data_IF_179397343884
#
_entry.id   IF_179397343884
#
_cell.length_a   1.000
_cell.length_b   1.000
_cell.length_c   1.000
_cell.angle_alpha   90.00
_cell.angle_beta   90.00
_cell.angle_gamma   90.00
#
_symmetry.space_group_name_H-M   'P 1'
#
loop_
_entity.id
_entity.type
_entity.pdbx_description
1 polymer ?
#
# COMPACT_ATOMS: atom_id res chain seq x y z
N UNK A 1 -5.41 -21.00 -50.99
CA UNK A 1 -6.04 -20.27 -49.59
C UNK A 1 -4.49 -19.65 -48.59
N UNK A 2 -4.38 -18.32 -49.20
CA UNK A 2 -2.60 -17.46 -47.97
C UNK A 2 -2.65 -17.37 -46.73
N UNK A 3 -1.29 -17.83 -46.25
CA UNK A 3 -0.66 -17.49 -45.15
C UNK A 3 -0.18 -16.46 -44.96
N UNK A 4 -0.82 -15.29 -44.58
CA UNK A 4 0.37 -13.94 -44.02
C UNK A 4 1.00 -14.59 -42.60
N UNK A 5 2.21 -14.32 -42.64
CA UNK A 5 2.94 -14.13 -41.90
C UNK A 5 3.22 -12.74 -41.16
N UNK A 6 3.15 -12.55 -40.03
CA UNK A 6 3.04 -10.83 -39.45
C UNK A 6 4.50 -10.88 -38.53
N UNK A 7 4.88 -10.21 -38.95
CA UNK A 7 6.54 -10.04 -38.54
C UNK A 7 6.59 -8.99 -37.66
N UNK A 8 7.06 -9.23 -35.78
CA UNK A 8 6.72 -8.02 -34.86
C UNK A 8 7.99 -8.21 -34.86
N UNK A 9 8.05 -6.60 -35.58
CA UNK A 9 9.45 -5.83 -35.36
C UNK A 9 9.65 -5.45 -33.92
N UNK A 10 10.17 -6.28 -32.71
CA UNK A 10 10.81 -5.79 -31.44
C UNK A 10 11.95 -4.83 -31.21
N UNK A 11 11.66 -3.37 -31.54
CA UNK A 11 12.50 -2.56 -31.39
C UNK A 11 13.26 -2.63 -29.48
N UNK A 12 14.19 -3.36 -29.70
CA UNK A 12 15.04 -3.11 -28.20
C UNK A 12 15.79 -1.40 -28.25
N UNK A 13 14.77 -0.89 -27.36
CA UNK A 13 15.30 0.49 -27.12
C UNK A 13 16.86 -0.20 -26.26
N UNK A 14 17.66 -0.30 -26.33
CA UNK A 14 19.01 -0.38 -25.83
C UNK A 14 19.53 1.09 -25.13
N UNK A 15 19.19 1.21 -23.70
CA UNK A 15 19.62 2.48 -23.07
C UNK A 15 20.85 2.27 -22.55
N UNK A 16 21.83 2.52 -23.52
CA UNK A 16 23.40 3.13 -23.12
C UNK A 16 23.32 3.80 -21.80
N UNK A 17 23.54 2.76 -20.60
CA UNK A 17 24.00 3.17 -19.74
C UNK A 17 25.44 3.62 -19.82
N UNK A 18 26.05 4.71 -19.51
CA UNK A 18 26.98 5.78 -19.45
C UNK A 18 27.38 4.73 -18.10
N UNK A 19 28.27 3.66 -17.81
CA UNK A 19 28.75 3.35 -16.68
C UNK A 19 29.78 5.16 -16.03
N UNK A 20 29.45 5.71 -15.68
CA UNK A 20 30.53 6.77 -14.38
C UNK A 20 30.79 6.50 -13.57
N UNK A 21 32.22 6.36 -13.17
CA UNK A 21 32.47 6.04 -12.01
C UNK A 21 32.40 6.68 -10.91
N UNK A 22 31.42 6.38 -9.87
CA UNK A 22 31.06 7.15 -9.05
C UNK A 22 31.61 6.93 -7.58
N UNK A 23 32.02 7.80 -6.81
CA UNK A 23 32.23 7.18 -5.68
C UNK A 23 31.71 8.25 -4.38
N UNK A 24 31.60 8.13 -3.22
CA UNK A 24 30.67 8.33 -2.19
C UNK A 24 31.44 8.69 -0.91
N UNK A 25 31.47 9.81 -0.87
CA UNK A 25 32.54 10.80 0.20
C UNK A 25 32.08 11.03 1.27
N UNK A 26 32.60 11.93 2.40
CA UNK A 26 32.47 12.90 3.15
C UNK A 26 32.75 14.09 2.71
N UNK A 27 32.49 14.93 2.44
CA UNK A 27 33.32 16.62 1.91
C UNK A 27 33.90 17.01 3.43
N UNK A 28 34.67 18.48 3.31
CA UNK A 28 35.02 18.81 4.71
C UNK A 28 34.02 19.52 5.33
N UNK A 29 32.91 19.48 5.43
CA UNK A 29 31.92 19.33 6.27
C UNK A 29 31.13 18.39 6.80
N UNK A 30 31.56 17.31 6.46
CA UNK A 30 30.80 16.19 6.53
C UNK A 30 29.99 15.48 5.93
N UNK A 31 29.59 16.22 4.96
CA UNK A 31 28.27 16.21 4.41
C UNK A 31 28.48 14.68 3.48
N UNK A 32 27.49 14.10 3.69
CA UNK A 32 28.01 12.82 2.24
C UNK A 32 27.66 13.33 0.72
N UNK A 33 28.69 13.17 0.10
CA UNK A 33 28.54 13.94 -1.17
C UNK A 33 28.40 12.55 -2.52
N UNK A 34 28.66 12.83 -3.76
CA UNK A 34 28.50 11.60 -4.92
C UNK A 34 29.31 12.27 -5.98
N UNK A 35 30.28 11.61 -6.27
CA UNK A 35 31.11 12.46 -6.83
C UNK A 35 31.20 11.65 -8.16
N UNK A 36 31.03 11.77 -9.44
CA UNK A 36 30.78 11.20 -10.56
C UNK A 36 32.06 11.68 -11.65
N UNK A 37 32.44 10.66 -12.59
CA UNK A 37 33.31 11.51 -13.24
C UNK A 37 32.51 10.76 -14.70
N UNK A 38 31.84 12.07 -15.63
CA UNK A 38 30.80 11.71 -16.41
C UNK A 38 31.63 12.01 -17.78
N UNK A 39 32.27 10.73 -18.87
CA UNK A 39 32.75 10.70 -19.85
C UNK A 39 31.34 10.88 -20.88
N UNK A 40 31.15 12.53 -21.49
CA UNK A 40 30.74 12.65 -22.81
C UNK A 40 30.66 12.04 -24.16
N UNK A 41 30.39 11.33 -24.66
CA UNK A 41 30.93 11.17 -26.13
C UNK A 41 29.86 12.07 -26.42
N UNK A 42 30.65 12.92 -26.89
CA UNK A 42 30.02 14.19 -27.71
C UNK A 42 29.62 13.84 -29.02
N UNK A 43 28.97 14.34 -29.72
CA UNK A 43 27.97 14.40 -30.96
C UNK A 43 28.65 14.03 -32.14
N UNK A 44 28.19 13.29 -32.87
CA UNK A 44 29.44 12.41 -34.01
C UNK A 44 30.40 13.18 -34.59
N UNK A 45 30.49 14.46 -34.83
CA UNK A 45 31.12 15.41 -35.54
C UNK A 45 32.15 16.17 -34.39
N UNK A 46 31.97 16.10 -33.17
CA UNK A 46 33.09 16.52 -31.89
C UNK A 46 33.86 15.55 -31.58
N UNK A 47 35.02 16.22 -31.82
CA UNK A 47 36.54 14.79 -31.62
C UNK A 47 36.75 14.91 -30.56
N UNK A 48 36.82 15.81 -29.42
CA UNK A 48 36.89 16.26 -28.10
C UNK A 48 35.87 15.50 -26.91
N UNK A 49 36.59 14.72 -26.39
CA UNK A 49 36.18 13.92 -25.12
C UNK A 49 35.98 14.82 -23.95
N UNK A 50 34.92 15.27 -23.71
CA UNK A 50 34.40 16.25 -22.62
C UNK A 50 34.43 15.18 -21.54
N UNK A 51 35.38 15.23 -20.34
CA UNK A 51 35.62 15.10 -19.08
C UNK A 51 35.06 15.91 -18.32
N UNK A 52 33.95 15.95 -17.30
CA UNK A 52 33.53 16.51 -16.14
C UNK A 52 33.12 15.47 -15.29
N UNK A 53 33.90 16.22 -14.19
CA UNK A 53 33.59 16.07 -13.08
C UNK A 53 32.39 16.08 -12.38
N UNK A 54 31.11 15.45 -11.81
CA UNK A 54 30.41 16.27 -11.27
C UNK A 54 29.93 16.12 -10.09
N UNK A 55 29.59 16.54 -9.17
CA UNK A 55 29.49 16.39 -7.87
C UNK A 55 27.53 16.67 -7.11
N UNK A 56 27.73 15.39 -6.65
CA UNK A 56 25.70 15.82 -6.26
C UNK A 56 26.01 15.38 -4.20
N UNK A 57 25.03 16.21 -3.80
CA UNK A 57 24.77 16.05 -2.08
C UNK A 57 24.00 14.94 -2.02
N UNK A 58 24.66 13.84 -0.96
CA UNK A 58 23.57 13.09 -0.58
C UNK A 58 24.46 11.57 -1.66
N UNK A 59 23.87 10.55 -1.72
CA UNK A 59 24.09 9.37 -2.43
C UNK A 59 22.68 8.50 -2.82
N UNK A 60 23.32 7.43 -3.91
CA UNK A 60 22.02 6.57 -3.73
C UNK A 60 22.05 5.36 -2.36
N UNK A 61 22.93 5.40 -2.30
CA UNK A 61 22.62 4.15 -1.01
C UNK A 61 21.74 4.05 0.50
N UNK A 62 21.46 3.26 0.90
CA UNK A 62 20.45 3.39 1.96
C UNK A 62 21.59 3.96 3.23
N UNK A 63 22.75 3.72 3.33
CA UNK A 63 23.63 4.65 3.95
C UNK A 63 24.82 5.10 3.74
N UNK A 64 25.66 5.61 5.19
CA UNK A 64 26.79 5.66 4.75
C UNK A 64 27.62 5.22 6.29
N UNK A 65 28.91 4.65 6.06
CA UNK A 65 29.84 4.17 4.68
C UNK A 65 28.68 3.31 3.60
N UNK A 66 29.13 2.93 2.30
CA UNK A 66 28.11 2.36 1.88
C UNK A 66 27.88 1.10 2.16
N UNK A 67 28.92 0.25 2.35
CA UNK A 67 29.40 -1.31 2.90
C UNK A 67 28.84 -1.32 4.10
N UNK A 68 28.21 -1.89 4.63
CA UNK A 68 28.38 -2.43 6.14
C UNK A 68 27.62 -3.63 6.28
N UNK A 69 28.20 -4.14 7.50
CA UNK A 69 27.46 -5.84 7.90
C UNK A 69 26.56 -6.02 7.93
N UNK A 70 26.38 -6.89 7.12
CA UNK A 70 24.61 -7.43 7.08
C UNK A 70 24.24 -8.52 7.03
N UNK A 71 23.09 -9.28 7.38
CA UNK A 71 22.70 -10.65 6.73
C UNK A 71 21.76 -10.61 5.31
N UNK A 72 22.10 -11.73 4.51
CA UNK A 72 20.62 -11.69 3.31
C UNK A 72 19.63 -13.36 3.81
N UNK A 73 18.70 -13.22 3.55
CA UNK A 73 17.85 -14.62 3.38
C UNK A 73 17.17 -14.84 1.71
N UNK A 74 18.17 -15.78 1.32
CA UNK A 74 17.73 -16.10 -0.37
C UNK A 74 16.31 -16.56 -0.71
N UNK A 75 15.57 -17.23 0.92
CA UNK A 75 14.70 -17.71 0.48
C UNK A 75 13.86 -17.86 1.94
N UNK A 76 12.54 -17.99 2.24
CA UNK A 76 12.17 -17.93 3.91
C UNK A 76 12.83 -19.28 3.92
N UNK A 77 12.79 -20.27 3.71
CA UNK A 77 13.36 -21.33 5.11
C UNK A 77 14.85 -21.15 4.75
N UNK A 78 15.55 -20.39 4.48
CA UNK A 78 16.95 -20.60 4.26
C UNK A 78 18.02 -20.28 5.11
N UNK A 79 19.17 -20.58 5.19
CA UNK A 79 20.09 -19.87 6.70
C UNK A 79 20.57 -18.65 5.83
N UNK A 80 20.69 -17.80 7.33
CA UNK A 80 21.37 -16.46 6.99
C UNK A 80 22.99 -16.28 6.44
N UNK A 81 23.02 -15.67 5.46
CA UNK A 81 24.22 -15.42 5.02
C UNK A 81 24.98 -14.23 4.93
N UNK A 82 25.87 -14.09 6.03
CA UNK A 82 26.22 -12.47 6.50
C UNK A 82 27.27 -11.88 4.95
N UNK A 83 27.11 -10.72 5.03
CA UNK A 83 28.30 -10.26 3.69
C UNK A 83 28.09 -8.46 4.39
N UNK A 84 28.86 -7.98 3.42
CA UNK A 84 28.59 -6.30 3.76
C UNK A 84 27.47 -6.09 2.45
N UNK A 85 26.41 -5.47 2.59
CA UNK A 85 25.58 -4.90 1.99
C UNK A 85 25.58 -3.77 1.76
N UNK A 86 26.09 -3.59 0.30
CA UNK A 86 25.22 -1.81 -0.14
C UNK A 86 23.80 -1.91 -0.48
N UNK A 87 23.08 -1.05 -0.21
CA UNK A 87 21.67 -1.39 -0.79
C UNK A 87 21.41 0.14 -1.34
N UNK A 88 20.91 -0.06 -3.22
CA UNK A 88 20.60 1.42 -3.35
C UNK A 88 19.44 1.13 -3.95
N UNK A 89 18.95 2.56 -3.55
CA UNK A 89 17.81 3.02 -3.08
C UNK A 89 17.27 3.89 -4.60
N UNK A 90 18.00 3.82 -5.40
CA UNK A 90 17.61 4.19 -6.73
C UNK A 90 17.53 3.52 -7.92
N UNK A 91 17.91 2.19 -7.78
CA UNK A 91 17.32 1.15 -8.63
C UNK A 91 16.97 -0.19 -7.97
N UNK A 92 17.23 0.03 -6.17
CA UNK A 92 16.54 -0.90 -5.60
C UNK A 92 17.06 -2.27 -5.97
N UNK A 93 18.63 -2.51 -6.14
CA UNK A 93 19.20 -3.33 -5.95
C UNK A 93 20.13 -3.69 -4.45
N UNK A 94 20.56 -4.79 -4.16
CA UNK A 94 20.87 -5.38 -3.34
C UNK A 94 22.46 -5.59 -3.71
N UNK A 95 23.23 -5.50 -3.41
CA UNK A 95 24.65 -5.25 -3.32
C UNK A 95 25.09 -6.34 -2.41
N UNK A 96 25.88 -7.19 -2.27
CA UNK A 96 27.23 -8.20 -1.39
C UNK A 96 28.32 -8.45 -1.79
N UNK A 97 29.36 -8.09 -0.65
CA UNK A 97 30.60 -8.64 -0.68
C UNK A 97 30.27 -9.77 0.64
N UNK A 98 31.27 -11.04 0.04
CA UNK A 98 31.35 -12.09 1.01
C UNK A 98 32.55 -12.04 1.15
N UNK A 99 32.43 -12.49 2.53
CA UNK A 99 33.56 -12.64 3.20
C UNK A 99 34.78 -12.94 2.71
N UNK A 100 35.86 -12.37 2.75
CA UNK A 100 37.31 -12.68 1.86
C UNK A 100 37.29 -12.47 0.59
N UNK A 101 35.87 -11.36 -0.17
CA UNK A 101 36.00 -10.97 -1.55
C UNK A 101 36.20 -9.63 -1.10
N UNK A 102 36.62 -8.91 -2.09
CA UNK A 102 36.66 -7.32 -2.70
C UNK A 102 35.72 -7.13 -3.66
N UNK A 103 34.94 -8.16 -4.05
CA UNK A 103 33.99 -8.20 -5.51
C UNK A 103 32.92 -8.03 -4.57
N UNK A 104 31.92 -7.51 -5.77
CA UNK A 104 30.22 -6.75 -5.16
C UNK A 104 29.79 -8.20 -6.10
N UNK A 105 28.31 -8.18 -5.66
CA UNK A 105 28.10 -9.31 -6.49
C UNK A 105 26.58 -8.57 -6.36
N UNK A 106 25.24 -8.28 -7.31
CA UNK A 106 24.18 -8.35 -7.46
C UNK A 106 23.71 -9.81 -6.94
N UNK A 107 23.06 -9.36 -5.36
CA UNK A 107 22.12 -10.23 -4.71
C UNK A 107 20.26 -10.00 -5.05
N UNK A 108 19.60 -11.09 -5.11
CA UNK A 108 18.24 -10.44 -4.93
C UNK A 108 17.25 -12.05 -4.07
N UNK A 109 17.67 -11.02 -2.52
CA UNK A 109 17.28 -11.50 -1.27
C UNK A 109 15.55 -11.71 -1.06
N UNK A 110 14.92 -12.86 -0.84
CA UNK A 110 13.50 -12.54 0.13
C UNK A 110 14.03 -11.95 1.31
N UNK A 111 14.86 -11.28 2.18
CA UNK A 111 14.89 -10.23 2.35
C UNK A 111 16.54 -10.09 3.36
N UNK A 112 16.81 -9.10 3.42
CA UNK A 112 17.93 -8.72 4.47
C UNK A 112 17.84 -7.92 5.36
N UNK A 113 18.90 -7.48 6.20
CA UNK A 113 19.08 -6.95 7.33
C UNK A 113 20.46 -6.20 7.48
N UNK A 114 20.63 -4.89 7.61
CA UNK A 114 21.56 -3.70 7.54
C UNK A 114 20.82 -2.73 8.93
N UNK A 115 22.16 -2.43 9.58
CA UNK A 115 21.98 -1.44 10.83
C UNK A 115 20.64 -2.14 11.97
N UNK A 116 20.80 -3.37 11.66
CA UNK A 116 19.32 -3.98 12.37
C UNK A 116 17.93 -3.70 12.15
N UNK A 117 18.11 -2.86 10.50
CA UNK A 117 16.41 -2.87 9.72
C UNK A 117 16.29 -4.04 9.08
N UNK A 118 15.18 -5.05 9.20
CA UNK A 118 14.94 -5.58 8.07
C UNK A 118 14.50 -5.17 6.81
N UNK A 119 14.65 -5.51 5.77
CA UNK A 119 13.88 -5.67 5.01
C UNK A 119 13.66 -6.41 4.11
N UNK A 120 12.45 -6.36 3.79
CA UNK A 120 11.60 -7.22 3.16
C UNK A 120 10.94 -7.30 1.58
N UNK A 121 11.49 -8.06 0.82
CA UNK A 121 10.92 -8.18 -0.69
C UNK A 121 9.85 -8.07 -1.06
N UNK A 122 9.28 -6.75 -1.63
CA UNK A 122 7.39 -6.78 -2.15
C UNK A 122 7.42 -8.15 -2.85
N UNK A 123 5.60 -8.54 -2.66
CA UNK A 123 5.26 -9.64 -2.82
C UNK A 123 5.12 -9.21 -4.50
N UNK A 124 4.73 -10.61 -5.25
CA UNK A 124 4.45 -10.42 -6.62
C UNK A 124 2.81 -9.98 -6.55
N UNK A 125 2.52 -9.22 -7.75
CA UNK A 125 1.58 -8.40 -7.65
C UNK A 125 1.04 -7.20 -6.72
N UNK A 126 2.50 -6.98 -6.10
CA UNK A 126 2.43 -5.25 -5.45
C UNK A 126 2.97 -4.47 -6.52
N UNK A 127 2.30 -3.08 -6.63
CA UNK A 127 2.67 -1.77 -7.63
C UNK A 127 4.11 -1.31 -7.35
N UNK A 128 5.16 -2.18 -8.24
CA UNK A 128 6.61 -1.66 -8.06
C UNK A 128 7.40 -2.59 -7.53
N UNK A 129 9.24 -2.68 -7.97
CA UNK A 129 10.25 -3.37 -7.55
C UNK A 129 10.57 -3.18 -6.23
N UNK A 130 11.23 -3.38 -5.42
CA UNK A 130 11.90 -3.11 -4.63
C UNK A 130 11.82 -3.69 -2.50
N UNK A 131 12.38 -2.98 -2.06
CA UNK A 131 12.11 -3.71 -1.03
C UNK A 131 11.58 -2.78 0.59
N UNK A 132 10.78 -3.36 1.20
CA UNK A 132 10.33 -2.35 2.42
C UNK A 132 11.03 -2.62 3.53
N UNK A 133 11.64 -1.80 4.40
CA UNK A 133 11.78 -1.58 5.50
C UNK A 133 10.53 -2.23 6.73
N UNK A 134 11.09 -3.29 7.55
CA UNK A 134 9.87 -3.28 8.47
C UNK A 134 10.04 -3.04 9.77
N UNK A 135 9.44 -1.79 9.72
CA UNK A 135 9.47 -0.70 11.44
C UNK A 135 8.73 -1.46 12.27
N UNK A 136 7.83 -2.56 12.25
CA UNK A 136 7.08 -2.96 13.30
C UNK A 136 6.51 -4.08 12.61
N UNK A 137 6.94 -5.18 13.06
CA UNK A 137 6.70 -6.63 13.08
C UNK A 137 5.87 -7.48 13.66
N UNK A 138 4.69 -7.13 13.73
CA UNK A 138 3.14 -7.24 14.40
C UNK A 138 2.30 -8.72 13.30
N UNK A 139 1.14 -8.42 14.32
CA UNK A 139 -0.01 -9.26 13.62
C UNK A 139 -0.27 -8.20 12.42
N UNK A 140 -0.49 -6.51 12.79
CA UNK A 140 -0.15 -5.61 11.84
C UNK A 140 0.90 -5.08 11.55
N UNK A 141 1.60 -5.01 10.60
CA UNK A 141 2.86 -4.30 10.27
C UNK A 141 3.14 -3.19 10.12
N UNK A 142 4.07 -2.24 10.63
CA UNK A 142 4.46 -1.08 10.02
C UNK A 142 5.27 -1.44 8.88
N UNK A 143 5.45 -0.96 7.39
CA UNK A 143 6.07 -0.93 6.50
C UNK A 143 6.81 0.25 6.08
N UNK A 144 7.78 0.35 5.50
CA UNK A 144 8.73 1.30 4.69
C UNK A 144 9.41 1.39 3.66
N UNK A 145 8.43 1.78 2.34
CA UNK A 145 9.62 1.92 1.10
C UNK A 145 10.76 3.09 1.10
N UNK A 146 11.86 2.81 1.06
CA UNK A 146 13.02 4.02 1.07
C UNK A 146 12.97 3.97 -0.59
N UNK A 147 12.80 5.14 -1.10
CA UNK A 147 13.50 5.56 -2.72
C UNK A 147 14.42 7.13 -3.16
N UNK A 148 15.13 6.63 -3.08
CA UNK A 148 15.95 7.98 -3.97
C UNK A 148 16.18 8.33 -5.26
N UNK A 149 15.61 10.08 -5.48
CA UNK A 149 15.85 10.03 -7.04
C UNK A 149 16.50 11.08 -7.05
N UNK A 150 17.70 11.46 -8.01
CA UNK A 150 18.56 12.64 -8.62
C UNK A 150 17.91 13.78 -8.59
N UNK A 151 17.75 15.08 -8.20
CA UNK A 151 17.53 16.16 -8.25
C UNK A 151 18.12 17.10 -8.71
N UNK A 152 18.40 16.85 -10.28
CA UNK A 152 20.03 18.02 -10.61
C UNK A 152 19.48 19.82 -10.64
N UNK A 153 20.66 20.45 -10.41
CA UNK A 153 20.50 21.80 -10.16
C UNK A 153 20.10 22.44 -11.39
N UNK A 154 18.90 23.17 -11.49
CA UNK A 154 18.78 23.88 -12.61
C UNK A 154 19.49 25.13 -12.42
N UNK A 155 20.44 25.67 -13.34
CA UNK A 155 21.20 27.05 -13.44
C UNK A 155 19.70 27.80 -14.31
N UNK A 156 19.60 28.65 -13.24
CA UNK A 156 18.62 29.69 -13.59
C UNK A 156 18.77 30.73 -14.19
N UNK A 157 20.43 31.49 -14.19
CA UNK A 157 20.79 32.01 -14.70
C UNK A 157 22.35 32.24 -14.23
N UNK A 158 23.53 32.08 -15.69
CA UNK A 158 24.91 32.23 -15.81
C UNK A 158 25.67 32.96 -14.84
N UNK A 159 25.10 34.03 -14.03
CA UNK A 159 25.70 35.25 -12.78
C UNK A 159 25.07 34.37 -11.60
N UNK A 160 24.37 33.92 -11.40
CA UNK A 160 24.57 32.94 -9.92
C UNK A 160 25.90 32.10 -9.68
N UNK A 161 26.38 32.42 -8.70
CA UNK A 161 27.47 31.55 -8.04
C UNK A 161 26.95 30.41 -8.01
N UNK A 162 27.01 29.44 -8.89
CA UNK A 162 26.17 27.98 -8.30
C UNK A 162 26.41 27.15 -7.41
N UNK A 163 25.61 26.76 -7.11
CA UNK A 163 25.79 26.01 -5.85
C UNK A 163 26.78 25.11 -6.05
N UNK A 164 27.55 24.60 -4.88
CA UNK A 164 28.65 23.96 -4.99
C UNK A 164 28.63 22.45 -5.63
N UNK A 165 27.13 22.28 -5.64
CA UNK A 165 26.61 20.49 -6.42
C UNK A 165 25.89 20.75 -7.78
N UNK A 166 26.05 19.78 -8.49
CA UNK A 166 25.45 19.54 -9.98
C UNK A 166 23.97 19.35 -9.71
N UNK A 167 23.31 18.78 -8.03
CA UNK A 167 22.13 18.72 -7.87
C UNK A 167 22.27 17.79 -6.39
N UNK A 168 21.38 16.82 -6.25
CA UNK A 168 20.98 16.32 -4.83
C UNK A 168 20.05 15.56 -4.79
N UNK A 169 20.43 14.19 -4.11
CA UNK A 169 19.75 12.90 -3.96
C UNK A 169 18.86 13.45 -2.94
N UNK A 170 17.54 12.92 -3.47
CA UNK A 170 16.43 13.47 -2.53
C UNK A 170 15.86 11.95 -2.00
N UNK A 171 15.55 11.49 -0.65
CA UNK A 171 14.75 10.28 -0.27
C UNK A 171 13.24 11.10 -0.60
N UNK A 172 12.44 10.43 -0.73
CA UNK A 172 10.99 9.47 -0.53
C UNK A 172 11.09 8.31 0.00
N UNK A 173 10.01 8.95 1.55
CA UNK A 173 9.03 7.72 2.50
C UNK A 173 7.67 7.62 1.73
N UNK A 174 7.49 6.31 1.95
CA UNK A 174 5.94 5.98 1.82
C UNK A 174 6.34 4.93 2.38
N UNK A 175 4.99 5.12 3.90
CA UNK A 175 4.64 4.04 4.87
C UNK A 175 3.52 3.19 4.38
N UNK A 176 3.80 2.40 4.95
CA UNK A 176 2.39 1.16 4.67
C UNK A 176 1.50 0.82 6.05
N UNK A 177 1.12 0.25 5.81
CA UNK A 177 0.51 -0.72 6.92
C UNK A 177 -0.25 -1.88 6.32
N UNK A 178 0.29 -2.95 6.90
CA UNK A 178 -0.29 -4.67 6.16
C UNK A 178 -0.46 -5.53 7.04
N UNK A 179 -2.27 -5.58 7.30
CA UNK A 179 -2.90 -6.48 8.84
C UNK A 179 -2.65 -8.02 7.59
N UNK A 180 -2.30 -9.12 8.88
CA UNK A 180 -1.83 -9.90 8.35
C UNK A 180 -1.29 -10.44 7.06
N UNK A 181 -1.89 -11.37 6.24
CA UNK A 181 -1.71 -11.07 4.83
C UNK A 181 -1.80 -11.02 3.95
N UNK A 182 -2.84 -9.59 4.35
CA UNK A 182 -3.11 -8.91 3.33
C UNK A 182 -2.68 -7.90 2.56
N UNK A 183 -2.73 -7.08 1.55
CA UNK A 183 -1.39 -6.29 0.50
C UNK A 183 -1.51 -4.83 1.48
N UNK A 184 -0.50 -4.70 1.67
CA UNK A 184 0.31 -3.17 2.27
C UNK A 184 -0.64 -2.15 1.52
N UNK A 185 -1.28 -1.40 3.05
CA UNK A 185 -1.73 -0.34 2.14
C UNK A 185 -1.30 1.06 2.55
N UNK A 186 -1.18 1.89 1.82
CA UNK A 186 -0.29 3.14 1.38
C UNK A 186 -0.85 4.27 2.56
N UNK A 187 -0.16 4.44 3.67
CA UNK A 187 -0.53 5.67 4.43
C UNK A 187 0.52 6.97 4.64
N UNK A 188 -0.34 7.98 4.69
CA UNK A 188 0.25 9.44 5.47
C UNK A 188 0.49 9.37 6.67
N UNK A 189 1.10 9.84 7.28
CA UNK A 189 1.69 10.10 8.84
C UNK A 189 0.88 10.90 9.20
N UNK A 190 -0.73 10.59 9.15
CA UNK A 190 -1.60 11.42 9.45
C UNK A 190 -2.77 10.79 10.33
N UNK A 191 -3.45 10.96 11.16
CA UNK A 191 -4.88 10.58 11.74
C UNK A 191 -5.70 10.07 10.94
N UNK A 192 -6.20 11.10 10.18
CA UNK A 192 -7.31 10.34 8.98
C UNK A 192 -6.57 9.24 8.06
N UNK A 193 -5.17 9.40 7.44
CA UNK A 193 -4.88 7.80 6.70
C UNK A 193 -5.08 6.94 7.56
N UNK A 194 -4.25 7.35 8.72
CA UNK A 194 -4.21 6.18 9.90
C UNK A 194 -5.51 5.26 10.22
N UNK A 195 -6.61 6.40 10.51
CA UNK A 195 -8.04 5.31 11.16
C UNK A 195 -8.77 4.75 9.52
N UNK A 196 -8.66 5.54 8.40
CA UNK A 196 -8.99 5.03 6.90
C UNK A 196 -7.82 3.15 6.87
N UNK A 197 -6.97 3.29 7.05
CA UNK A 197 -6.35 1.93 7.04
C UNK A 197 -6.58 0.84 8.06
N UNK A 198 -7.51 1.41 9.34
CA UNK A 198 -7.45 0.76 10.30
C UNK A 198 -9.18 1.20 10.80
N UNK A 199 -9.69 0.93 9.78
CA UNK A 199 -11.29 1.57 9.60
C UNK A 199 -12.08 0.42 10.86
N UNK A 200 -12.29 -0.62 10.72
CA UNK A 200 -12.59 -1.53 11.51
C UNK A 200 -12.36 -1.34 13.12
N UNK A 201 -11.44 -0.63 13.70
CA UNK A 201 -11.39 0.04 14.77
C UNK A 201 -11.15 1.75 14.65
N UNK A 202 -11.44 2.15 13.84
CA UNK A 202 -11.66 3.49 13.74
C UNK A 202 -11.86 4.65 15.01
N UNK A 203 -13.59 4.40 15.32
CA UNK A 203 -13.58 5.00 16.63
C UNK A 203 -12.73 5.06 18.01
N UNK A 204 -12.52 3.66 18.22
CA UNK A 204 -11.55 3.35 19.40
C UNK A 204 -10.27 4.02 19.40
N UNK A 205 -9.34 4.37 18.28
CA UNK A 205 -8.47 4.61 18.00
C UNK A 205 -8.60 6.14 17.50
N UNK A 206 -9.75 6.62 17.25
CA UNK A 206 -9.93 8.16 17.08
C UNK A 206 -9.48 8.77 18.25
N UNK A 207 -10.34 8.21 19.81
CA UNK A 207 -10.27 8.72 21.28
C UNK A 207 -9.14 8.82 21.57
N UNK A 208 -8.24 7.48 21.11
CA UNK A 208 -6.56 7.73 21.63
C UNK A 208 -5.73 8.70 21.14
N UNK A 209 -5.66 8.90 19.67
CA UNK A 209 -5.09 10.18 19.15
C UNK A 209 -5.61 11.06 18.49
N UNK A 210 -5.62 11.91 19.15
CA UNK A 210 -6.60 13.44 18.90
C UNK A 210 -5.29 14.17 17.76
N UNK A 211 -4.22 14.05 17.81
CA UNK A 211 -3.36 14.56 17.19
C UNK A 211 -3.36 14.40 15.62
N UNK A 212 -3.18 15.86 14.47
CA UNK A 212 -3.64 15.31 13.59
C UNK A 212 -2.30 14.77 12.84
N UNK A 213 -1.01 15.23 12.90
CA UNK A 213 0.27 14.50 11.94
C UNK A 213 0.59 13.90 13.53
N UNK A 214 1.09 12.42 12.70
CA UNK A 214 1.76 11.49 13.91
C UNK A 214 3.36 11.22 13.50
N UNK A 215 3.86 10.73 14.51
CA UNK A 215 5.15 10.44 14.27
C UNK A 215 5.18 8.70 13.91
N UNK A 216 6.48 8.24 13.37
CA UNK A 216 6.66 6.90 13.17
C UNK A 216 6.28 5.95 14.52
N UNK A 217 7.20 6.72 15.93
CA UNK A 217 6.74 6.20 17.06
C UNK A 217 5.34 6.10 17.43
N UNK A 218 4.43 7.31 17.56
CA UNK A 218 2.77 7.48 17.75
C UNK A 218 2.06 5.89 16.54
N UNK A 219 3.13 5.95 15.63
CA UNK A 219 1.92 5.12 14.66
C UNK A 219 2.08 3.55 15.14
N UNK A 220 3.64 3.27 15.74
CA UNK A 220 3.70 1.94 15.75
C UNK A 220 3.06 1.98 17.05
N UNK A 221 2.72 3.00 18.17
CA UNK A 221 1.98 2.49 18.92
C UNK A 221 0.47 2.30 19.09
N UNK A 222 0.30 2.97 17.92
CA UNK A 222 -1.23 2.84 17.72
C UNK A 222 -1.71 1.20 16.93
N UNK A 223 -0.71 1.00 16.04
CA UNK A 223 -0.53 -0.47 15.67
C UNK A 223 -0.89 -1.87 17.27
N UNK A 224 0.16 -1.46 18.01
CA UNK A 224 -0.07 -2.51 19.17
C UNK A 224 -1.23 -2.51 19.68
N UNK A 225 -2.10 -1.10 19.97
CA UNK A 225 -3.52 -0.75 20.36
C UNK A 225 -4.29 -1.63 19.71
N UNK A 226 -3.82 -1.36 18.54
CA UNK A 226 -5.10 -2.01 17.20
C UNK A 226 -4.77 -3.73 17.12
N UNK A 227 -4.05 -4.61 17.72
CA UNK A 227 -3.44 -5.67 17.56
C UNK A 227 -4.05 -5.79 19.20
N UNK A 228 -4.16 -5.43 19.97
CA UNK A 228 -4.86 -5.91 21.21
C UNK A 228 -6.67 -5.29 21.06
N UNK A 229 -7.34 -4.51 20.74
CA UNK A 229 -8.05 -4.37 20.10
C UNK A 229 -9.07 -5.76 19.70
N UNK A 230 -7.87 -6.24 18.11
CA UNK A 230 -8.62 -7.20 17.57
C UNK A 230 -8.30 -8.27 17.89
N UNK A 231 -7.29 -8.85 19.15
CA UNK A 231 -7.20 -9.92 19.59
C UNK A 231 -8.15 -9.96 20.68
N UNK A 232 -8.81 -8.99 21.43
CA UNK A 232 -10.53 -9.19 22.39
C UNK A 232 -11.19 -9.36 21.73
N UNK A 233 -11.51 -9.11 20.17
CA UNK A 233 -12.65 -9.12 19.96
C UNK A 233 -13.20 -10.09 19.28
N UNK A 234 -11.99 -11.17 18.19
CA UNK A 234 -11.44 -12.12 17.23
C UNK A 234 -12.61 -13.24 17.92
N UNK A 235 -12.13 -13.22 19.04
CA UNK A 235 -13.40 -15.06 19.30
C UNK A 235 -14.88 -14.64 19.42
N UNK A 236 -15.28 -13.70 19.55
CA UNK A 236 -16.29 -13.02 19.21
C UNK A 236 -17.12 -13.55 17.69
N UNK A 237 -16.42 -13.43 17.06
CA UNK A 237 -16.64 -12.70 15.50
C UNK A 237 -16.20 -14.27 14.57
N UNK A 238 -17.22 -14.15 13.75
CA UNK A 238 -16.96 -15.26 12.41
C UNK A 238 -15.50 -14.69 12.05
N UNK A 239 -14.87 -15.70 11.77
CA UNK A 239 -13.53 -16.18 11.34
C UNK A 239 -13.14 -15.24 9.88
N UNK A 240 -14.52 -15.47 8.72
CA UNK A 240 -14.17 -14.87 7.77
C UNK A 240 -14.49 -13.10 7.88
N UNK A 241 -15.39 -12.35 8.85
CA UNK A 241 -15.31 -11.17 9.52
C UNK A 241 -14.23 -10.88 9.99
N UNK A 242 -12.99 -11.65 9.92
CA UNK A 242 -12.09 -11.11 10.72
C UNK A 242 -10.88 -11.30 9.83
N UNK A 243 -11.23 -11.95 8.74
CA UNK A 243 -10.19 -12.38 7.58
C UNK A 243 -9.41 -10.88 7.13
N UNK A 244 -7.93 -10.45 6.94
CA UNK A 244 -7.76 -9.46 6.33
C UNK A 244 -7.89 -9.09 5.28
N UNK A 245 -7.90 -10.26 4.28
CA UNK A 245 -7.73 -9.97 2.52
C UNK A 245 -9.36 -9.65 2.11
N UNK A 246 -10.38 -10.13 2.80
CA UNK A 246 -11.75 -9.88 2.52
C UNK A 246 -11.94 -8.77 3.07
N UNK A 247 -11.76 -8.41 4.04
CA UNK A 247 -12.42 -7.22 4.92
C UNK A 247 -11.44 -5.96 4.07
N UNK A 248 -10.45 -5.92 3.72
CA UNK A 248 -9.43 -5.11 3.24
C UNK A 248 -10.23 -5.10 1.87
N UNK A 249 -10.55 -5.98 0.74
CA UNK A 249 -11.26 -6.13 0.15
C UNK A 249 -12.54 -5.42 -0.04
N UNK A 250 -13.58 -5.44 0.68
CA UNK A 250 -14.90 -5.01 1.19
C UNK A 250 -14.47 -3.51 0.99
N UNK A 251 -13.66 -2.81 1.69
CA UNK A 251 -13.36 -1.68 2.55
C UNK A 251 -12.67 -0.94 0.70
N UNK A 252 -12.66 -1.34 0.34
CA UNK A 252 -11.68 -0.82 -0.90
C UNK A 252 -12.25 -0.58 -2.20
N UNK A 253 -13.33 -1.98 -1.83
CA UNK A 253 -14.05 -2.00 -3.02
C UNK A 253 -16.21 -1.42 -2.93
N UNK A 254 -16.25 -1.91 -1.99
CA UNK A 254 -17.65 -1.14 -1.65
C UNK A 254 -17.87 0.54 -1.42
N UNK A 255 -18.36 1.06 -2.53
CA UNK A 255 -18.26 2.38 -2.49
C UNK A 255 -19.77 3.00 -2.49
N UNK A 256 -20.40 4.08 -1.40
CA UNK A 256 -21.22 4.72 -1.63
C UNK A 256 -21.77 5.23 -3.10
N UNK A 257 -23.32 4.79 -3.59
CA UNK A 257 -23.64 4.83 -4.85
C UNK A 257 -23.88 6.07 -4.94
N UNK A 258 -23.67 7.30 -6.06
CA UNK A 258 -23.01 8.61 -6.04
C UNK A 258 -24.79 8.74 -6.30
N UNK A 259 -25.65 8.03 -6.81
CA UNK A 259 -27.19 8.54 -6.68
C UNK A 259 -27.49 9.02 -5.14
N UNK A 260 -27.10 7.30 -4.47
CA UNK A 260 -27.87 7.12 -3.35
C UNK A 260 -27.46 8.90 -2.21
N UNK A 261 -26.11 9.27 -2.13
CA UNK A 261 -25.69 10.13 -1.07
C UNK A 261 -25.63 11.59 -1.71
N UNK A 262 -26.29 11.71 -2.64
CA UNK A 262 -26.60 12.68 -3.91
C UNK A 262 -28.11 13.33 -3.41
N UNK A 263 -28.49 12.06 -2.88
CA UNK A 263 -30.23 12.19 -2.54
C UNK A 263 -30.53 11.94 -0.88
N UNK A 264 -29.70 11.99 -0.25
CA UNK A 264 -29.63 11.61 1.48
C UNK A 264 -30.38 10.35 1.92
N UNK A 265 -29.98 9.50 0.43
CA UNK A 265 -30.55 8.07 0.70
C UNK A 265 -29.60 7.33 1.77
N UNK A 266 -29.49 6.11 2.36
CA UNK A 266 -28.72 5.44 3.08
C UNK A 266 -29.64 4.21 3.41
N UNK A 267 -29.27 3.01 4.25
CA UNK A 267 -29.74 1.95 3.89
C UNK A 267 -29.10 0.35 4.70
N UNK A 268 -29.55 -0.44 4.40
CA UNK A 268 -29.11 -1.57 4.87
C UNK A 268 -29.58 -2.64 3.73
N UNK A 269 -28.22 -3.42 3.22
CA UNK A 269 -28.11 -4.87 2.52
C UNK A 269 -27.55 -5.85 2.25
N UNK A 270 -28.39 -6.88 2.43
CA UNK A 270 -28.56 -8.08 2.83
C UNK A 270 -27.73 -9.15 1.85
N UNK A 271 -26.60 -9.69 1.56
CA UNK A 271 -25.58 -10.23 0.59
C UNK A 271 -25.50 -11.93 0.86
N UNK A 272 -26.32 -12.40 0.52
CA UNK A 272 -25.89 -13.81 0.71
C UNK A 272 -24.82 -14.82 -0.91
N UNK A 273 -23.75 -15.00 -0.12
CA UNK A 273 -22.80 -15.82 -0.74
C UNK A 273 -22.20 -17.07 -0.29
N UNK A 274 -20.95 -17.98 -0.92
CA UNK A 274 -20.64 -18.94 -0.68
C UNK A 274 -19.66 -18.37 -1.08
N UNK A 275 -18.31 -19.01 -0.19
CA UNK A 275 -17.10 -19.26 -0.55
C UNK A 275 -16.59 -21.04 -0.84
N UNK A 276 -16.04 -21.15 -1.79
CA UNK A 276 -15.85 -22.33 -2.41
C UNK A 276 -14.50 -22.70 -1.69
N UNK A 277 -14.80 -24.35 -1.86
CA UNK A 277 -13.05 -25.11 -1.29
C UNK A 277 -11.74 -24.94 -2.22
N UNK A 278 -12.05 -24.11 -3.32
CA UNK A 278 -11.01 -23.52 -3.93
C UNK A 278 -10.81 -21.99 -3.17
N UNK A 279 -11.52 -21.31 -2.68
CA UNK A 279 -11.51 -19.89 -1.89
C UNK A 279 -12.37 -19.03 -2.79
N UNK A 280 -13.21 -19.47 -4.06
CA UNK A 280 -13.63 -18.82 -4.61
C UNK A 280 -15.12 -18.05 -4.02
N UNK A 281 -15.89 -16.96 -4.43
CA UNK A 281 -17.06 -16.17 -4.10
C UNK A 281 -18.02 -16.64 -5.11
N UNK A 282 -19.13 -17.19 -4.98
CA UNK A 282 -20.12 -17.78 -6.17
C UNK A 282 -21.49 -17.42 -5.16
N UNK A 283 -22.21 -17.60 -5.95
CA UNK A 283 -23.93 -17.73 -5.73
C UNK A 283 -24.03 -16.31 -4.83
N UNK A 284 -23.69 -15.25 -4.81
CA UNK A 284 -23.89 -14.09 -5.13
C UNK A 284 -25.25 -13.51 -5.09
N UNK A 285 -26.10 -13.79 -4.36
CA UNK A 285 -27.70 -13.17 -4.50
C UNK A 285 -27.48 -11.95 -3.21
N UNK A 286 -28.84 -11.24 -3.35
CA UNK A 286 -29.61 -10.09 -2.35
C UNK A 286 -30.99 -11.17 -1.38
N UNK A 287 -30.72 -11.02 -0.20
CA UNK A 287 -31.94 -11.13 0.44
C UNK A 287 -32.68 -9.99 0.83
N UNK A 288 -32.21 -8.95 1.07
CA UNK A 288 -33.06 -7.73 0.98
C UNK A 288 -33.82 -7.01 0.12
N UNK A 289 -35.41 -7.18 0.19
CA UNK A 289 -35.86 -6.15 -0.75
C UNK A 289 -35.66 -5.59 -2.00
N UNK A 290 -36.07 -5.82 -3.33
CA UNK A 290 -35.49 -5.35 -4.21
C UNK A 290 -35.81 -3.52 -4.03
N UNK A 291 -34.54 -3.01 -4.27
CA UNK A 291 -34.06 -1.81 -4.07
C UNK A 291 -33.05 -1.62 -5.47
N UNK A 292 -33.41 -1.36 -6.09
CA UNK A 292 -32.74 -1.44 -7.97
C UNK A 292 -32.43 -0.03 -7.94
N UNK A 293 -33.06 1.44 -7.47
CA UNK A 293 -33.03 3.05 -7.75
C UNK A 293 -31.85 3.41 -7.64
N UNK A 294 -31.27 3.01 -5.91
CA UNK A 294 -29.96 3.65 -5.53
C UNK A 294 -28.15 2.63 -5.38
N UNK A 295 -28.58 1.56 -6.00
CA UNK A 295 -27.50 0.44 -6.69
C UNK A 295 -26.77 0.31 -5.13
N UNK A 296 -27.09 -0.16 -3.83
CA UNK A 296 -26.70 -0.24 -2.83
C UNK A 296 -25.98 -2.23 -3.40
N UNK A 297 -27.53 -2.54 -3.66
CA UNK A 297 -26.90 -3.91 -3.73
C UNK A 297 -25.96 -4.58 -4.83
N UNK A 298 -25.80 -3.86 -5.98
CA UNK A 298 -25.06 -3.75 -6.88
C UNK A 298 -23.36 -3.53 -6.35
N UNK A 299 -23.36 -2.73 -6.01
CA UNK A 299 -22.28 -1.85 -5.08
C UNK A 299 -21.44 -2.98 -4.37
N UNK A 300 -21.93 -3.92 -3.63
CA UNK A 300 -21.64 -4.94 -2.31
C UNK A 300 -21.35 -6.24 -3.18
N UNK A 301 -22.47 -6.59 -4.36
CA UNK A 301 -22.04 -7.79 -5.51
C UNK A 301 -21.24 -7.58 -6.22
N UNK A 302 -20.79 -6.37 -7.05
CA UNK A 302 -19.83 -6.37 -7.24
C UNK A 302 -18.65 -6.29 -6.89
N UNK A 303 -18.16 -5.99 -5.49
CA UNK A 303 -16.86 -5.92 -4.66
C UNK A 303 -17.06 -7.52 -4.56
N UNK A 304 -18.19 -8.51 -4.36
CA UNK A 304 -17.40 -9.97 -3.96
C UNK A 304 -17.12 -10.71 -4.86
N UNK A 305 -17.69 -10.30 -6.52
CA UNK A 305 -17.49 -10.75 -7.27
C UNK A 305 -16.18 -11.00 -8.40
N UNK A 306 -15.53 -9.44 -7.54
CA UNK A 306 -13.78 -9.24 -7.62
C UNK A 306 -13.06 -9.85 -6.76
N UNK A 307 -13.46 -10.79 -5.41
CA UNK A 307 -12.46 -10.69 -4.23
C UNK A 307 -11.48 -11.74 -4.69
N UNK A 308 -10.71 -11.72 -4.29
CA UNK A 308 -9.01 -12.60 -4.31
C UNK A 308 -9.72 -13.96 -4.05
N UNK A 309 -8.81 -14.99 -4.54
CA UNK A 309 -8.85 -16.17 -3.56
C UNK A 309 -8.88 -16.24 -2.26
N UNK A 310 -9.68 -16.73 -1.57
CA UNK A 310 -9.18 -16.74 -0.06
C UNK A 310 -8.90 -18.24 0.20
N UNK A 311 -8.47 -18.33 2.07
CA UNK A 311 -7.90 -19.76 2.19
C UNK A 311 -9.32 -20.59 2.05
N UNK A 312 -8.90 -22.42 1.23
CA UNK A 312 -10.10 -23.03 1.87
C UNK A 312 -10.60 -23.42 2.99
N UNK A 313 -9.86 -22.90 4.24
CA UNK A 313 -10.68 -22.85 5.44
C UNK A 313 -11.91 -21.97 5.91
N UNK A 314 -12.08 -21.32 4.57
CA UNK A 314 -13.04 -20.12 4.69
C UNK A 314 -14.49 -20.61 3.66
N UNK A 315 -14.16 -22.13 3.62
CA UNK A 315 -15.62 -22.06 2.76
C UNK A 315 -16.64 -22.48 3.24
N UNK A 316 -17.68 -22.33 3.19
CA UNK A 316 -19.28 -21.95 3.50
C UNK A 316 -19.99 -20.85 3.15
N UNK A 317 -21.28 -21.13 3.42
CA UNK A 317 -22.58 -20.17 3.42
C UNK A 317 -22.50 -19.08 4.61
N UNK A 318 -22.51 -17.95 3.60
CA UNK A 318 -22.67 -16.86 4.60
C UNK A 318 -23.64 -15.81 3.89
N UNK A 319 -23.87 -14.86 5.05
CA UNK A 319 -24.33 -13.35 4.64
C UNK A 319 -23.59 -12.63 5.06
N UNK A 320 -23.42 -11.42 4.35
CA UNK A 320 -23.11 -9.92 4.91
C UNK A 320 -24.07 -8.77 4.78
N UNK A 321 -24.04 -8.34 6.11
CA UNK A 321 -24.73 -7.15 6.19
C UNK A 321 -23.89 -6.25 5.84
N UNK A 322 -24.38 -5.24 5.09
CA UNK A 322 -23.65 -3.98 4.35
C UNK A 322 -24.39 -2.68 4.59
N UNK A 323 -24.18 -1.83 6.17
CA UNK A 323 -24.71 -0.09 5.88
C UNK A 323 -23.75 0.49 5.77
N UNK A 324 -25.15 1.07 4.91
CA UNK A 324 -24.90 2.43 4.41
C UNK A 324 -24.78 3.51 4.97
N UNK A 325 -24.21 4.07 5.62
CA UNK A 325 -24.64 5.09 6.85
C UNK A 325 -24.22 6.92 6.27
N UNK A 326 -24.67 8.01 6.41
CA UNK A 326 -25.02 9.10 5.60
C UNK A 326 -24.62 9.69 6.95
N UNK A 327 -24.01 11.00 7.12
CA UNK A 327 -23.87 11.84 8.00
C UNK A 327 -24.01 13.23 6.73
N UNK A 328 -25.01 14.39 7.15
CA UNK A 328 -25.27 15.79 6.58
C UNK A 328 -24.41 16.77 7.96
N UNK A 329 -23.31 17.38 7.37
CA UNK A 329 -22.80 18.11 8.91
C UNK A 329 -23.41 19.22 8.69
N UNK A 330 -24.48 20.11 7.64
CA UNK A 330 -24.73 20.98 7.76
C UNK A 330 -26.53 21.00 8.32
N UNK A 331 -27.05 19.59 8.46
CA UNK A 331 -27.93 19.07 8.87
C UNK A 331 -28.18 18.91 10.65
N UNK A 332 -26.86 18.33 10.46
CA UNK A 332 -27.13 17.23 11.93
C UNK A 332 -25.49 16.77 11.84
N UNK A 333 -24.98 16.53 13.29
CA UNK A 333 -24.20 15.84 13.59
C UNK A 333 -24.03 14.84 13.63
N UNK A 334 -25.12 13.84 13.73
CA UNK A 334 -25.20 12.50 14.18
C UNK A 334 -25.44 11.84 13.01
N UNK A 335 -25.15 10.48 12.47
CA UNK A 335 -24.81 9.59 11.31
C UNK A 335 -26.39 9.10 11.29
N UNK A 336 -27.04 9.28 10.05
CA UNK A 336 -28.01 8.40 10.29
C UNK A 336 -28.39 6.90 9.59
N UNK A 337 -28.40 5.45 10.66
CA UNK A 337 -28.26 4.88 11.05
C UNK A 337 -29.33 3.82 9.83
N UNK A 338 -28.76 2.45 9.36
CA UNK A 338 -30.19 1.64 9.09
C UNK A 338 -31.02 0.57 10.43
N UNK A 339 -32.15 0.95 10.19
CA UNK A 339 -33.01 0.54 11.72
C UNK A 339 -33.51 -0.95 10.78
N UNK A 340 -33.88 -1.44 9.73
CA UNK A 340 -34.40 -2.08 9.23
C UNK A 340 -33.75 -3.36 9.25
N UNK A 341 -34.32 -4.38 9.66
CA UNK A 341 -33.17 -5.81 9.70
C UNK A 341 -34.16 -6.98 8.84
N UNK A 342 -33.64 -8.18 8.52
CA UNK A 342 -34.41 -9.26 7.53
C UNK A 342 -34.51 -10.07 9.29
N UNK A 343 -35.85 -10.89 8.75
CA UNK A 343 -36.25 -11.94 9.98
C UNK A 343 -35.08 -12.69 10.50
N UNK A 344 -35.00 -13.30 11.38
CA UNK A 344 -33.96 -14.54 11.16
C UNK A 344 -33.96 -15.72 10.21
N UNK A 345 -35.76 -16.07 10.35
CA UNK A 345 -35.72 -16.92 9.07
C UNK A 345 -35.06 -17.39 7.84
N UNK A 346 -34.67 -15.87 7.82
CA UNK A 346 -34.45 -15.17 5.95
C UNK A 346 -32.93 -15.38 6.01
N UNK A 347 -32.14 -15.64 7.00
CA UNK A 347 -30.96 -16.01 7.74
C UNK A 347 -30.70 -17.34 8.07
N UNK A 348 -31.44 -17.95 8.03
CA UNK A 348 -31.19 -19.53 8.52
C UNK A 348 -30.22 -20.62 7.33
N UNK A 349 -29.23 -21.20 8.33
CA UNK A 349 -28.89 -21.90 7.35
C UNK A 349 -27.33 -21.31 6.48
N UNK A 350 -27.22 -20.01 7.17
CA UNK A 350 -25.77 -19.25 6.87
C UNK A 350 -25.29 -19.03 8.00
N UNK A 351 -23.63 -18.57 7.84
CA UNK A 351 -23.34 -17.73 8.77
C UNK A 351 -23.23 -16.45 8.43
N UNK A 352 -23.97 -15.67 9.51
CA UNK A 352 -24.23 -14.15 9.22
C UNK A 352 -22.73 -13.59 9.82
N UNK A 353 -22.60 -12.94 9.08
CA UNK A 353 -20.96 -11.82 8.79
C UNK A 353 -21.06 -10.75 9.70
N UNK A 354 -19.98 -9.85 10.47
CA UNK A 354 -20.10 -9.04 10.99
C UNK A 354 -20.62 -8.01 10.19
N UNK A 355 -21.53 -7.07 10.52
CA UNK A 355 -22.22 -6.24 9.38
C UNK A 355 -20.75 -4.97 9.24
N UNK A 356 -20.72 -4.68 7.84
CA UNK A 356 -19.94 -3.95 7.25
C UNK A 356 -20.63 -2.64 7.09
N UNK A 357 -19.82 -1.75 7.40
CA UNK A 357 -19.97 0.08 7.85
C UNK A 357 -19.44 0.50 6.19
N UNK A 358 -20.22 1.24 5.45
CA UNK A 358 -20.03 2.54 4.20
C UNK A 358 -20.34 3.38 4.59
N UNK A 359 -19.49 4.19 5.48
CA UNK A 359 -19.99 5.61 5.86
C UNK A 359 -19.66 7.12 5.08
N UNK A 360 -21.08 7.82 4.50
CA UNK A 360 -20.35 8.90 3.88
C UNK A 360 -20.75 10.25 4.34
N UNK A 361 -19.51 11.08 4.36
CA UNK A 361 -19.90 12.69 5.36
C UNK A 361 -20.07 13.47 4.38
N UNK A 362 -21.34 14.05 4.40
CA UNK A 362 -21.45 14.55 2.90
C UNK A 362 -21.74 16.63 3.82
N UNK A 363 -20.97 17.98 2.90
CA UNK A 363 -21.40 19.49 3.46
C UNK A 363 -22.01 20.01 2.34
N UNK A 364 -23.60 19.52 2.26
CA UNK A 364 -24.42 20.26 1.47
C UNK A 364 -25.66 20.01 1.79
N UNK A 365 -26.82 20.94 1.24
CA UNK A 365 -27.91 21.23 1.95
C UNK A 365 -28.79 20.03 0.63
N UNK A 366 -29.14 18.96 1.40
CA UNK A 366 -29.27 17.74 1.02
C UNK A 366 -31.23 17.66 1.84
N UNK A 367 -31.78 16.92 1.57
CA UNK A 367 -33.10 17.27 2.26
C UNK A 367 -32.40 15.58 3.33
N UNK A 368 -33.82 15.61 3.90
CA UNK A 368 -34.11 15.07 5.42
C UNK A 368 -33.45 13.20 4.73
N UNK A 369 -33.03 12.92 5.94
CA UNK A 369 -32.00 11.77 5.49
C UNK A 369 -33.06 10.63 5.35
N UNK A 370 -33.00 9.96 4.66
CA UNK A 370 -34.33 8.84 3.81
C UNK A 370 -33.03 7.20 3.66
N UNK A 371 -34.16 6.85 4.84
CA UNK A 371 -33.41 5.14 4.97
C UNK A 371 -34.57 4.58 3.87
N UNK A 372 -34.04 3.42 2.68
CA UNK A 372 -34.74 2.79 1.81
C UNK A 372 -34.51 1.02 2.17
N UNK A 373 -35.55 0.74 2.12
CA UNK A 373 -36.18 -0.55 2.58
C UNK A 373 -37.19 -1.45 1.50
N UNK A 374 -37.19 -2.22 0.31
CA UNK A 374 -37.91 -2.07 -0.52
C UNK A 374 -38.71 -0.75 -1.29
N UNK A 375 -39.07 -1.36 -2.13
CA UNK A 375 -39.72 -0.31 -3.24
C UNK A 375 -41.04 0.37 -2.78
N UNK A 376 -40.56 1.81 -2.35
CA UNK A 376 -41.66 2.58 -1.86
C UNK A 376 -42.60 2.69 -3.07
N UNK A 377 -43.93 2.00 -2.97
CA UNK A 377 -45.34 2.30 -3.37
C UNK A 377 -45.50 3.69 -3.84
#
# INVERSE_FOLDING_TARGET
MSRAAISFLLFWLISLSVSGQCDVSQDSAGRIITTCQVYSTSRPNEIKSYHKQTVYLGSEYFTYPIWQQGTVWLDNAGQPISCQIAYSLVDQKVYCRFNGSLTSRVVTPESFSINGLLFTRRQPGSVGRGYLAVLRNGQTKLLLNLQRHLVTARITDGYAKGDAFDGSYQTRKIYYIQKGDAQPEPIDLTRPSLLNALYDQAEKLAERFPETTLTTETVVNALAYYDQLTAATGPLKPALSMEPVFTQALHNRIKYPSRAWNEGVYGRVYIRFEITKRGEAINITSLSPENNEYGFDQAVKQALRKLSVLKPVYAGKYVLPVAFTFTNTLASTSACLPTRTLSPDQLADCTILEEFTVPIVVTKKVGTCREIWGTSR
#
